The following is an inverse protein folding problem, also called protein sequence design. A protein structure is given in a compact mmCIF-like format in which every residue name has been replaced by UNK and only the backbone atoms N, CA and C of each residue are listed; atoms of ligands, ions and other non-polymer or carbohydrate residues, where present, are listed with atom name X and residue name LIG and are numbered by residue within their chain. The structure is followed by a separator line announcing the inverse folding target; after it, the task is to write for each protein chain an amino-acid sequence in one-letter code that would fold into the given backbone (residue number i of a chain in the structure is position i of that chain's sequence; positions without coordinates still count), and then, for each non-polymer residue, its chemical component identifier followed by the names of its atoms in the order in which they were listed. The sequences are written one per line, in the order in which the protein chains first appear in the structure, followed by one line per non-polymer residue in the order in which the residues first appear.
data_IF_823321854451
#
_entry.id   IF_823321854451
#
_cell.length_a   1.000
_cell.length_b   1.000
_cell.length_c   1.000
_cell.angle_alpha   90.00
_cell.angle_beta   90.00
_cell.angle_gamma   90.00
#
_symmetry.space_group_name_H-M   'P 1'
#
loop_
_entity.id
_entity.type
_entity.pdbx_description
1 polymer ?
#
# COMPACT_ATOMS: atom_id res chain seq x y z
N UNK A 1 9.30 -9.47 -8.54
CA UNK A 1 10.13 -8.19 -8.59
C UNK A 1 11.29 -8.57 -7.60
N UNK A 2 12.51 -8.30 -8.61
CA UNK A 2 14.46 -8.75 -8.42
C UNK A 2 14.62 -9.92 -8.22
N UNK A 3 13.75 -11.24 -7.75
CA UNK A 3 13.70 -12.61 -7.10
C UNK A 3 14.37 -12.32 -6.10
N UNK A 4 14.02 -11.57 -4.69
CA UNK A 4 14.42 -11.69 -3.94
C UNK A 4 13.35 -11.52 -2.33
N UNK A 5 13.97 -12.97 -1.53
CA UNK A 5 13.57 -13.48 -0.94
C UNK A 5 12.97 -12.40 0.06
N UNK A 6 11.64 -12.65 0.63
CA UNK A 6 10.69 -11.97 1.66
C UNK A 6 10.97 -11.98 3.05
N UNK A 7 11.88 -12.71 3.79
CA UNK A 7 12.95 -12.81 4.92
C UNK A 7 13.89 -12.54 4.81
N UNK A 8 14.75 -12.19 3.77
CA UNK A 8 15.75 -10.80 3.49
C UNK A 8 15.08 -9.31 3.68
N UNK A 9 14.13 -9.01 2.70
CA UNK A 9 13.58 -7.92 3.07
C UNK A 9 13.53 -7.37 4.00
N UNK A 10 12.78 -8.36 4.91
CA UNK A 10 12.09 -8.01 6.35
C UNK A 10 13.60 -7.79 7.24
N UNK A 11 14.23 -8.50 7.23
CA UNK A 11 15.83 -8.61 8.19
C UNK A 11 16.46 -7.49 7.88
N UNK A 12 16.67 -6.70 6.57
CA UNK A 12 17.11 -5.55 5.92
C UNK A 12 16.01 -4.37 6.87
N UNK A 13 15.12 -4.62 6.95
CA UNK A 13 14.29 -3.57 7.54
C UNK A 13 13.94 -3.52 9.50
N UNK A 14 14.73 -4.71 9.61
CA UNK A 14 14.02 -4.98 11.30
C UNK A 14 14.43 -3.57 12.17
N UNK A 15 15.24 -2.69 11.85
CA UNK A 15 15.48 -1.37 12.91
C UNK A 15 14.72 -0.38 12.11
N UNK A 16 13.82 -0.39 11.39
CA UNK A 16 12.66 0.66 11.03
C UNK A 16 12.21 0.83 12.18
N UNK A 17 11.42 1.95 12.48
CA UNK A 17 10.73 2.05 13.83
C UNK A 17 9.43 2.24 12.71
N UNK A 18 8.35 0.27 13.47
CA UNK A 18 7.08 0.15 12.86
C UNK A 18 6.15 1.70 13.35
N UNK A 19 5.62 1.82 12.20
CA UNK A 19 4.44 2.79 11.82
C UNK A 19 3.33 1.95 12.67
N UNK A 20 2.47 2.85 13.29
CA UNK A 20 1.37 2.53 14.57
C UNK A 20 0.33 2.09 13.24
N UNK A 21 0.34 2.98 12.29
CA UNK A 21 -0.76 2.60 11.19
C UNK A 21 -0.24 2.36 9.81
N UNK A 22 -0.52 1.76 8.73
CA UNK A 22 -0.14 1.62 7.26
C UNK A 22 -1.22 1.34 6.67
N UNK A 23 -1.44 2.04 5.49
CA UNK A 23 -2.33 1.94 4.55
C UNK A 23 -2.02 1.61 2.76
N UNK A 24 -2.48 0.06 3.15
CA UNK A 24 -2.47 -0.25 1.89
C UNK A 24 -3.52 0.10 0.75
N UNK A 25 -3.26 1.24 -0.10
CA UNK A 25 -4.13 2.06 -1.20
C UNK A 25 -3.94 1.34 -2.41
N UNK A 26 -5.16 0.33 -2.97
CA UNK A 26 -5.40 -0.56 -4.07
C UNK A 26 -6.26 -0.04 -4.80
N UNK A 27 -6.48 -0.43 -6.27
CA UNK A 27 -7.64 -0.52 -7.26
C UNK A 27 -7.45 -1.30 -8.01
N UNK A 28 -8.17 -1.74 -8.64
CA UNK A 28 -8.16 -2.91 -9.91
C UNK A 28 -7.32 -2.49 -11.18
N UNK A 29 -6.53 -3.70 -11.39
CA UNK A 29 -5.72 -3.27 -12.21
C UNK A 29 -5.95 -2.35 -13.89
N UNK A 30 -7.42 -2.47 -13.81
CA UNK A 30 -7.82 -1.61 -15.85
C UNK A 30 -7.86 -0.04 -14.57
N UNK A 31 -8.74 0.09 -13.30
CA UNK A 31 -8.11 1.50 -13.28
C UNK A 31 -6.97 2.30 -13.23
N UNK A 32 -5.67 1.34 -12.59
CA UNK A 32 -4.46 2.03 -12.11
C UNK A 32 -4.09 1.88 -13.73
N UNK A 33 -4.20 1.31 -14.86
CA UNK A 33 -3.66 1.17 -15.92
C UNK A 33 -4.79 2.45 -16.57
N UNK A 34 -5.63 2.83 -16.47
CA UNK A 34 -6.47 3.83 -17.07
C UNK A 34 -6.10 4.92 -16.47
N UNK A 35 -5.80 5.40 -14.87
CA UNK A 35 -5.40 6.34 -14.50
C UNK A 35 -3.89 6.77 -14.53
N UNK A 36 -3.03 5.66 -15.39
CA UNK A 36 -1.72 5.86 -15.84
C UNK A 36 -1.68 6.30 -17.14
N UNK A 37 -2.26 5.97 -17.84
CA UNK A 37 -2.51 6.72 -19.35
C UNK A 37 -2.92 8.33 -19.42
N UNK A 38 -3.54 8.23 -18.42
CA UNK A 38 -3.93 9.82 -18.43
C UNK A 38 -2.47 11.26 -18.08
N UNK A 39 -1.80 9.94 -17.03
CA UNK A 39 -0.50 11.35 -16.83
C UNK A 39 0.22 11.19 -18.18
N UNK A 40 0.75 12.38 -18.14
CA UNK A 40 1.47 13.08 -19.21
C UNK A 40 3.03 12.72 -19.07
N UNK A 41 3.71 11.63 -17.98
CA UNK A 41 4.78 11.79 -17.90
C UNK A 41 4.88 10.14 -17.00
N UNK A 42 5.38 9.35 -17.29
CA UNK A 42 5.81 7.78 -16.88
C UNK A 42 6.87 7.43 -16.25
N UNK A 43 7.23 7.07 -14.70
CA UNK A 43 8.27 7.16 -14.64
C UNK A 43 8.65 5.63 -14.92
N UNK A 44 9.62 5.38 -14.89
CA UNK A 44 10.39 4.00 -14.83
C UNK A 44 10.18 3.03 -14.36
N UNK A 45 9.14 3.19 -13.35
CA UNK A 45 8.71 1.58 -12.96
C UNK A 45 6.84 1.18 -13.69
N UNK A 46 6.54 2.63 -13.77
CA UNK A 46 4.99 2.39 -14.99
C UNK A 46 5.43 1.96 -16.41
N UNK A 47 6.50 2.27 -17.03
CA UNK A 47 6.79 2.38 -18.15
C UNK A 47 6.88 0.74 -18.37
N UNK A 48 6.52 -0.44 -17.75
CA UNK A 48 7.00 -1.93 -18.07
C UNK A 48 5.68 -2.67 -17.62
N UNK A 49 4.81 -1.78 -17.64
CA UNK A 49 3.02 -2.47 -17.68
C UNK A 49 3.22 -3.57 -16.51
N UNK A 50 3.78 -3.71 -15.59
CA UNK A 50 3.90 -4.80 -14.59
C UNK A 50 2.65 -4.65 -13.43
N UNK A 51 2.04 -3.99 -13.94
CA UNK A 51 0.98 -3.73 -12.65
C UNK A 51 0.10 -4.24 -12.08
N UNK A 52 -0.13 -5.51 -12.50
CA UNK A 52 -0.90 -6.73 -11.99
C UNK A 52 0.39 -7.39 -10.91
N UNK A 53 1.49 -7.47 -11.39
CA UNK A 53 2.67 -8.18 -10.53
C UNK A 53 3.01 -7.40 -9.01
N UNK A 54 3.10 -5.94 -9.74
CA UNK A 54 2.87 -4.73 -8.22
C UNK A 54 1.94 -4.76 -7.25
N UNK A 55 0.58 -5.28 -7.65
CA UNK A 55 -0.60 -5.29 -7.09
C UNK A 55 -0.47 -6.52 -6.04
N UNK A 56 -0.28 -7.37 -6.54
CA UNK A 56 -0.18 -8.80 -6.03
C UNK A 56 1.09 -8.48 -5.05
N UNK A 57 2.38 -8.06 -5.23
CA UNK A 57 3.61 -7.72 -4.11
C UNK A 57 3.16 -6.79 -2.92
N UNK A 58 2.09 -5.76 -3.68
CA UNK A 58 1.89 -4.95 -2.57
C UNK A 58 0.89 -5.60 -1.39
N UNK A 59 -0.11 -6.89 -2.27
CA UNK A 59 -1.30 -7.19 -1.05
C UNK A 59 -0.08 -8.28 -0.26
N UNK A 60 0.85 -9.09 -1.22
CA UNK A 60 1.50 -9.85 0.04
C UNK A 60 2.53 -9.23 0.94
N UNK A 61 2.93 -8.02 0.82
CA UNK A 61 4.11 -7.54 1.47
C UNK A 61 2.43 -7.05 2.92
N UNK A 62 1.36 -6.27 2.49
CA UNK A 62 0.74 -6.24 3.54
C UNK A 62 0.11 -7.25 4.40
N UNK A 63 0.42 -8.16 3.91
CA UNK A 63 0.16 -9.57 4.85
C UNK A 63 1.06 -9.95 5.45
N UNK A 64 2.30 -9.86 4.89
CA UNK A 64 3.68 -10.38 5.89
C UNK A 64 4.07 -9.28 6.88
N UNK A 65 3.31 -7.87 6.69
CA UNK A 65 3.46 -6.52 7.89
C UNK A 65 2.40 -6.94 8.61
N UNK A 66 1.14 -7.37 8.13
CA UNK A 66 0.29 -7.67 9.45
C UNK A 66 0.65 -8.11 10.32
N UNK A 67 1.16 -9.30 10.15
CA UNK A 67 1.37 -11.15 10.95
C UNK A 67 2.38 -10.11 11.78
N UNK A 68 3.31 -9.44 11.63
CA UNK A 68 4.19 -8.82 12.08
C UNK A 68 3.99 -7.95 13.34
N UNK A 69 2.76 -8.03 13.73
CA UNK A 69 1.64 -7.19 14.19
C UNK A 69 1.96 -5.33 13.87
N UNK A 70 1.81 -4.89 12.82
CA UNK A 70 1.47 -3.90 12.17
C UNK A 70 -0.15 -3.62 12.19
N UNK A 71 -0.63 -2.94 12.09
CA UNK A 71 -1.80 -2.61 11.97
C UNK A 71 -2.29 -2.02 10.67
N UNK A 72 -2.69 -2.84 9.52
CA UNK A 72 -3.03 -2.54 8.01
C UNK A 72 -4.05 -2.73 7.73
N UNK A 73 -4.78 -1.70 7.00
CA UNK A 73 -5.98 -0.70 6.74
C UNK A 73 -5.99 -1.12 4.92
N UNK A 74 -6.12 -1.90 4.21
CA UNK A 74 -6.62 -2.07 2.56
C UNK A 74 -7.40 -0.66 2.43
N UNK A 75 -7.36 0.26 1.69
CA UNK A 75 -8.20 0.80 1.14
C UNK A 75 -8.52 0.70 -0.51
N UNK A 76 -9.86 0.57 -1.22
CA UNK A 76 -9.96 0.61 -2.43
C UNK A 76 -10.05 1.44 -2.80
N UNK A 77 -9.16 2.21 -3.86
CA UNK A 77 -9.71 3.53 -4.50
C UNK A 77 -10.30 3.55 -6.02
N UNK A 78 -10.68 2.50 -5.95
CA UNK A 78 -11.21 2.37 -7.55
C UNK A 78 -12.14 3.56 -7.84
N UNK A 79 -13.21 4.05 -7.18
CA UNK A 79 -14.31 5.33 -7.29
C UNK A 79 -13.91 6.83 -6.20
N UNK A 80 -14.12 6.07 -4.62
CA UNK A 80 -14.63 7.44 -3.77
C UNK A 80 -12.94 7.49 -2.76
N UNK A 81 -12.73 8.94 -3.26
CA UNK A 81 -11.69 9.45 -3.12
C UNK A 81 -11.66 10.69 -2.16
N UNK A 82 -13.15 10.57 -1.66
CA UNK A 82 -13.53 12.03 -0.74
C UNK A 82 -13.51 10.84 0.46
N UNK A 83 -14.76 9.58 0.36
CA UNK A 83 -15.16 8.95 1.32
C UNK A 83 -13.84 7.48 1.77
N UNK A 84 -12.65 7.64 1.21
CA UNK A 84 -11.35 6.88 1.41
C UNK A 84 -10.39 8.02 1.92
N UNK A 85 -10.62 9.18 1.61
CA UNK A 85 -9.89 10.31 2.30
C UNK A 85 -10.38 10.57 3.98
N UNK A 86 -11.98 10.26 4.00
CA UNK A 86 -12.58 10.61 5.55
C UNK A 86 -12.50 9.19 6.33
N UNK A 87 -12.25 7.84 5.74
CA UNK A 87 -12.03 6.87 5.87
C UNK A 87 -10.74 7.01 7.07
N UNK A 88 -9.82 6.70 5.81
CA UNK A 88 -8.37 6.96 6.95
C UNK A 88 -8.07 8.24 8.14
N UNK A 89 -8.78 9.42 8.12
CA UNK A 89 -8.44 10.53 8.91
C UNK A 89 -8.94 9.66 9.84
N UNK A 90 -10.49 9.19 9.89
CA UNK A 90 -10.88 8.40 11.32
C UNK A 90 -9.55 7.70 11.77
N UNK A 91 -9.50 6.58 10.99
CA UNK A 91 -8.56 5.65 11.65
C UNK A 91 -7.18 6.59 12.42
N UNK A 92 -6.74 7.32 11.64
CA UNK A 92 -5.54 8.26 12.35
C UNK A 92 -5.96 8.86 13.65
N UNK A 93 -7.17 9.42 13.29
CA UNK A 93 -7.87 9.75 14.58
C UNK A 93 -8.16 9.15 16.06
N UNK A 94 -8.81 7.92 15.60
CA UNK A 94 -8.93 6.42 16.41
C UNK A 94 -7.45 6.13 17.40
N UNK A 95 -6.24 6.50 16.61
CA UNK A 95 -5.53 5.92 17.10
C UNK A 95 -4.36 6.77 18.27
N UNK A 96 -4.89 8.31 17.65
CA UNK A 96 -4.85 9.25 18.91
C UNK A 96 -5.26 9.16 20.37
N UNK A 97 -7.03 8.81 19.68
CA UNK A 97 -7.43 8.91 21.31
C UNK A 97 -7.35 7.48 22.46
N UNK A 98 -6.51 6.16 22.01
CA UNK A 98 -6.32 5.20 22.26
C UNK A 98 -5.00 5.69 23.00
N UNK A 99 -4.22 6.70 22.66
CA UNK A 99 -2.79 6.52 22.85
C UNK A 99 -2.90 8.08 24.55
N UNK A 100 -3.98 8.24 24.55
CA UNK A 100 -4.31 9.36 25.71
C UNK A 100 -4.90 8.37 26.86
#
# INVERSE_FOLDING_TARGET
MDNVDADFITKINENILSPDIQFAIIADESTIRARLLERSYLSRFERNDRTNEELNFLLEGAKIISKMGINVIEVNNDEDLHGNAKLMARYIKSLREKAL
#
